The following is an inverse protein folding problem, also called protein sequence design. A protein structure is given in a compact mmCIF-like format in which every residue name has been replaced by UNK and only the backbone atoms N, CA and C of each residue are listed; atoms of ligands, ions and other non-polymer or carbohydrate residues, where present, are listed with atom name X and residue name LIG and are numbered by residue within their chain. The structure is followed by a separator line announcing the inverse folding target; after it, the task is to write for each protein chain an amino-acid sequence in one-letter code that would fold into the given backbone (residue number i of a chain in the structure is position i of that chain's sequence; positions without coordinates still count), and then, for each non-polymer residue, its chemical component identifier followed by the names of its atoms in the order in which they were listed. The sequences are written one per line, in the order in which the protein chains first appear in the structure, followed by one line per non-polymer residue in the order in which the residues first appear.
data_IF_214062925014
#
_entry.id   IF_214062925014
#
_cell.length_a   1.000
_cell.length_b   1.000
_cell.length_c   1.000
_cell.angle_alpha   90.00
_cell.angle_beta   90.00
_cell.angle_gamma   90.00
#
_symmetry.space_group_name_H-M   'P 1'
#
loop_
_entity.id
_entity.type
_entity.pdbx_description
1 polymer ?
#
# COMPACT_ATOMS: atom_id res chain seq x y z
N UNK A 1 1.69 37.72 -53.80
CA UNK A 1 1.63 36.29 -53.69
C UNK A 1 1.74 36.03 -51.84
N UNK A 2 0.80 35.98 -50.96
CA UNK A 2 0.94 35.75 -49.66
C UNK A 2 0.68 34.40 -49.54
N UNK A 3 1.75 33.94 -48.46
CA UNK A 3 1.66 32.69 -47.70
C UNK A 3 0.41 32.11 -46.94
N UNK A 4 -0.32 31.38 -47.56
CA UNK A 4 -1.61 30.92 -46.37
C UNK A 4 -0.93 30.42 -45.01
N UNK A 5 -1.05 31.09 -44.08
CA UNK A 5 -0.92 30.96 -42.38
C UNK A 5 -2.21 29.66 -42.14
N UNK A 6 -1.66 28.66 -41.84
CA UNK A 6 -2.60 27.51 -41.69
C UNK A 6 -2.28 27.95 -40.18
N UNK A 7 -3.38 27.53 -39.05
CA UNK A 7 -3.68 27.73 -37.61
C UNK A 7 -3.84 26.08 -37.15
N UNK A 8 -2.77 25.35 -36.66
CA UNK A 8 -2.44 24.39 -36.17
C UNK A 8 -3.15 24.35 -34.61
N UNK A 9 -4.28 24.00 -35.08
CA UNK A 9 -5.38 24.03 -33.35
C UNK A 9 -4.69 22.43 -33.12
N UNK A 10 -3.94 22.57 -32.22
CA UNK A 10 -3.99 21.64 -31.21
C UNK A 10 -5.21 21.55 -30.04
N UNK A 11 -5.76 21.03 -30.15
CA UNK A 11 -6.70 20.62 -29.52
C UNK A 11 -6.60 19.96 -28.36
N UNK A 12 -5.45 20.02 -27.39
CA UNK A 12 -5.20 19.55 -26.04
C UNK A 12 -6.18 20.12 -25.05
N UNK A 13 -7.68 19.21 -25.19
CA UNK A 13 -8.27 19.02 -24.06
C UNK A 13 -7.49 19.10 -23.43
N UNK A 14 -7.67 19.75 -21.83
CA UNK A 14 -6.64 18.95 -20.88
C UNK A 14 -7.41 17.70 -20.41
N UNK A 15 -7.03 16.67 -19.90
CA UNK A 15 -7.81 15.23 -19.63
C UNK A 15 -8.51 16.00 -18.05
N UNK A 16 -9.70 15.78 -17.99
CA UNK A 16 -10.27 16.18 -16.64
C UNK A 16 -9.88 15.85 -15.53
N UNK A 17 -9.17 16.66 -13.96
CA UNK A 17 -8.86 16.03 -13.29
C UNK A 17 -9.51 14.90 -12.66
N UNK A 18 -8.74 13.60 -12.61
CA UNK A 18 -9.17 12.36 -11.66
C UNK A 18 -10.04 13.17 -10.02
N UNK A 19 -11.62 13.07 -10.55
CA UNK A 19 -12.52 14.40 -10.29
C UNK A 19 -13.22 13.16 -8.61
N UNK A 20 -13.25 14.01 -7.60
CA UNK A 20 -14.47 12.46 -6.58
C UNK A 20 -13.81 11.86 -5.91
N UNK A 21 -14.28 10.70 -5.65
CA UNK A 21 -14.39 9.75 -4.14
C UNK A 21 -12.38 8.49 -4.98
N UNK A 22 -12.44 8.97 -6.25
CA UNK A 22 -11.44 8.28 -7.71
C UNK A 22 -10.15 8.88 -6.81
N UNK A 23 -10.08 10.30 -6.52
CA UNK A 23 -8.65 10.63 -6.71
C UNK A 23 -8.14 10.85 -4.97
N UNK A 24 -9.06 10.74 -3.89
CA UNK A 24 -9.37 9.88 -2.92
C UNK A 24 -8.49 8.58 -2.36
N UNK A 25 -8.77 7.47 -3.46
CA UNK A 25 -8.96 6.38 -3.29
C UNK A 25 -7.15 6.26 -3.86
N UNK A 26 -6.84 6.76 -5.23
CA UNK A 26 -5.57 7.40 -5.44
C UNK A 26 -4.04 7.89 -4.89
N UNK A 27 -5.09 8.84 -3.85
CA UNK A 27 -3.92 9.87 -2.81
C UNK A 27 -3.25 8.31 -1.71
N UNK A 28 -4.58 7.46 -1.32
CA UNK A 28 -3.73 6.68 -0.27
C UNK A 28 -3.11 5.02 -0.99
N UNK A 29 -3.61 5.12 -1.76
CA UNK A 29 -3.02 3.97 -2.92
C UNK A 29 -1.23 4.23 -3.16
N UNK A 30 -1.02 5.45 -3.40
CA UNK A 30 0.14 6.60 -4.07
C UNK A 30 0.91 6.16 -2.45
N UNK A 31 0.78 6.75 -1.06
CA UNK A 31 1.08 6.40 0.26
C UNK A 31 1.63 5.20 0.44
N UNK A 32 0.42 4.19 0.14
CA UNK A 32 0.65 2.83 0.56
C UNK A 32 1.85 2.35 -0.48
N UNK A 33 1.98 2.43 -1.48
CA UNK A 33 3.40 2.45 -2.35
C UNK A 33 4.59 2.87 -1.86
N UNK A 34 4.79 4.18 -1.76
CA UNK A 34 5.60 4.79 -1.13
C UNK A 34 6.37 4.28 0.46
N UNK A 35 5.48 4.23 0.99
CA UNK A 35 5.23 3.44 2.74
C UNK A 35 6.29 1.86 2.76
N UNK A 36 5.69 1.02 1.14
CA UNK A 36 6.69 -0.20 1.50
C UNK A 36 7.21 -0.31 1.11
N UNK A 37 7.79 1.06 0.03
CA UNK A 37 9.52 0.95 -0.41
C UNK A 37 10.39 0.97 0.42
N UNK A 38 10.03 2.36 1.05
CA UNK A 38 10.62 2.69 2.90
C UNK A 38 10.86 1.45 3.80
N UNK A 39 9.85 0.76 3.93
CA UNK A 39 9.52 -0.09 5.05
C UNK A 39 10.93 -1.26 4.28
N UNK A 40 10.12 -2.00 2.80
CA UNK A 40 11.69 -2.83 2.30
C UNK A 40 12.87 -2.27 2.31
N UNK A 41 13.19 -1.31 1.81
CA UNK A 41 14.87 -0.71 1.79
C UNK A 41 14.99 -0.91 3.51
N UNK A 42 14.59 -0.58 4.28
CA UNK A 42 14.95 -0.56 5.78
C UNK A 42 15.61 -1.87 6.34
N UNK A 43 14.28 -2.84 5.51
CA UNK A 43 14.38 -4.25 5.77
C UNK A 43 15.77 -5.02 5.03
N UNK A 44 16.01 -4.45 3.91
CA UNK A 44 17.48 -4.89 3.09
C UNK A 44 18.42 -4.15 3.89
N UNK A 45 18.25 -3.11 4.49
CA UNK A 45 19.45 -2.38 4.93
C UNK A 45 20.15 -3.17 6.31
N UNK A 46 18.67 -3.40 6.93
CA UNK A 46 19.48 -4.27 8.40
C UNK A 46 19.82 -5.81 7.96
N UNK A 47 18.91 -6.15 6.93
CA UNK A 47 19.68 -7.25 6.20
C UNK A 47 21.06 -7.38 5.86
N UNK A 48 21.73 -6.46 5.25
CA UNK A 48 22.82 -6.68 4.78
C UNK A 48 24.06 -6.12 5.09
N UNK A 49 24.01 -5.01 5.93
CA UNK A 49 24.32 -3.87 7.13
C UNK A 49 25.05 -4.43 8.32
N UNK A 50 24.11 -4.80 8.85
CA UNK A 50 24.38 -5.16 10.42
C UNK A 50 24.86 -6.72 11.16
N UNK A 51 26.41 -6.23 11.45
CA UNK A 51 26.89 -7.71 12.31
C UNK A 51 26.20 -7.86 12.89
N UNK A 52 26.49 -9.35 13.56
CA UNK A 52 26.05 -9.92 14.94
C UNK A 52 26.21 -8.69 16.25
N UNK A 53 27.58 -8.47 16.11
CA UNK A 53 28.02 -7.58 17.49
C UNK A 53 27.29 -6.17 17.17
N UNK A 54 26.99 -5.89 15.92
CA UNK A 54 26.24 -4.25 15.79
C UNK A 54 24.96 -4.74 16.85
N UNK A 55 24.27 -5.66 15.98
CA UNK A 55 22.80 -6.06 16.85
C UNK A 55 22.81 -6.09 18.52
N UNK A 56 23.73 -6.91 18.83
CA UNK A 56 24.05 -7.12 20.01
C UNK A 56 24.33 -5.83 20.89
N UNK A 57 25.06 -5.13 20.45
CA UNK A 57 25.47 -3.48 20.52
C UNK A 57 23.97 -2.82 20.69
N UNK A 58 23.10 -2.69 19.74
CA UNK A 58 22.18 -2.36 19.65
C UNK A 58 20.93 -2.50 20.48
N UNK A 59 20.74 -3.86 20.60
CA UNK A 59 20.05 -4.15 21.49
C UNK A 59 20.10 -4.34 22.82
N UNK A 60 21.70 -4.05 23.38
CA UNK A 60 21.63 -3.76 24.88
C UNK A 60 21.84 -1.81 24.97
N UNK A 61 21.81 -1.06 24.04
CA UNK A 61 21.44 0.40 23.83
C UNK A 61 20.50 0.58 23.20
N UNK A 62 19.14 -0.34 22.99
CA UNK A 62 18.17 -0.24 22.61
C UNK A 62 17.49 1.17 22.90
N UNK A 63 17.94 2.72 22.23
CA UNK A 63 17.89 3.86 22.21
C UNK A 63 16.48 3.89 21.07
N UNK A 64 15.52 4.49 21.21
CA UNK A 64 14.61 4.49 20.19
C UNK A 64 14.81 5.10 19.09
N UNK A 65 15.82 5.54 18.36
CA UNK A 65 16.74 5.62 17.31
C UNK A 65 17.50 4.62 16.90
N UNK A 66 17.19 3.55 17.21
CA UNK A 66 18.12 2.21 16.73
C UNK A 66 17.70 1.91 15.22
N UNK A 67 18.56 1.55 14.18
CA UNK A 67 18.02 1.06 12.81
C UNK A 67 16.69 -0.29 12.71
N UNK A 68 17.40 -0.83 13.74
CA UNK A 68 16.16 -1.79 14.34
C UNK A 68 14.76 -1.72 15.02
N UNK A 69 14.97 -0.61 15.62
CA UNK A 69 13.68 -0.28 16.21
C UNK A 69 12.74 0.31 15.32
N UNK A 70 13.76 1.25 14.36
CA UNK A 70 12.93 2.24 13.59
C UNK A 70 12.16 1.19 12.34
N UNK A 71 13.05 -0.02 11.78
CA UNK A 71 12.33 -0.98 11.11
C UNK A 71 11.49 -1.82 11.92
N UNK A 72 10.95 -2.01 13.55
CA UNK A 72 10.19 -2.63 13.76
C UNK A 72 8.97 -2.02 13.61
N UNK A 73 9.47 -0.71 14.34
CA UNK A 73 7.74 0.24 14.05
C UNK A 73 7.44 0.39 12.88
N UNK A 74 8.36 0.66 11.91
CA UNK A 74 7.57 1.22 10.76
C UNK A 74 6.95 0.05 10.02
N UNK A 75 7.39 -1.62 10.24
CA UNK A 75 6.88 -2.35 9.72
C UNK A 75 5.31 -2.52 10.29
N UNK A 76 5.29 -2.48 11.83
CA UNK A 76 4.08 -2.44 12.08
C UNK A 76 3.05 -1.40 12.18
N UNK A 77 3.45 -0.39 12.32
CA UNK A 77 2.52 0.86 11.72
C UNK A 77 2.43 1.14 10.16
N UNK A 78 3.16 0.26 9.36
CA UNK A 78 2.27 0.23 7.88
C UNK A 78 1.48 -1.03 7.87
N UNK A 79 1.66 -1.74 8.27
CA UNK A 79 0.61 -3.30 8.56
C UNK A 79 -0.44 -2.63 8.74
N UNK A 80 -0.68 -2.02 9.74
CA UNK A 80 -1.64 -1.39 10.62
C UNK A 80 -2.85 -0.31 9.70
N UNK A 81 -1.89 0.65 8.89
CA UNK A 81 -2.25 1.57 7.94
C UNK A 81 -3.03 0.50 6.95
N UNK A 82 -2.61 -0.44 6.02
CA UNK A 82 -2.96 -1.29 4.64
C UNK A 82 -4.41 -1.83 5.49
N UNK A 83 -4.14 -2.63 6.64
CA UNK A 83 -5.41 -3.51 7.36
C UNK A 83 -6.61 -2.12 7.50
N UNK A 84 -6.51 -1.20 8.15
CA UNK A 84 -6.92 -0.23 8.64
C UNK A 84 -7.94 0.51 7.31
N UNK A 85 -7.09 0.47 5.81
CA UNK A 85 -7.37 1.25 4.72
C UNK A 85 -8.53 -0.14 3.87
N UNK A 86 -7.73 -1.71 3.89
CA UNK A 86 -8.99 -3.05 4.04
C UNK A 86 -10.18 -2.81 4.64
N UNK A 87 -10.42 -2.39 5.80
CA UNK A 87 -11.27 -2.57 6.62
C UNK A 87 -12.45 -1.27 6.45
N UNK A 88 -11.77 -0.64 6.19
CA UNK A 88 -12.89 0.93 5.41
C UNK A 88 -13.83 0.37 4.38
N UNK A 89 -12.90 0.08 3.31
CA UNK A 89 -13.15 -0.32 2.26
C UNK A 89 -14.36 -1.45 2.63
N UNK A 90 -13.73 -2.25 2.98
CA UNK A 90 -14.94 -3.69 3.42
C UNK A 90 -16.17 -3.43 4.03
N UNK A 91 -15.94 -2.51 5.19
CA UNK A 91 -17.43 -2.22 5.83
C UNK A 91 -17.99 -0.76 5.28
N UNK A 92 -17.60 -0.29 4.63
CA UNK A 92 -18.38 1.08 4.28
C UNK A 92 -18.09 1.31 2.26
N UNK A 93 -16.85 1.16 1.61
CA UNK A 93 -16.46 1.53 0.48
C UNK A 93 -17.68 0.12 -0.23
N UNK A 94 -17.16 -0.42 -0.20
CA UNK A 94 -18.05 -1.76 -1.17
C UNK A 94 -19.17 -2.05 -0.84
N UNK A 95 -19.89 -2.20 0.35
CA UNK A 95 -21.29 -2.31 0.78
C UNK A 95 -21.99 -1.25 -0.02
N UNK A 96 -21.54 -0.02 -0.21
CA UNK A 96 -21.63 1.21 -1.20
C UNK A 96 -21.97 1.39 -2.59
N UNK A 97 -20.82 0.68 -2.57
CA UNK A 97 -20.78 0.32 -4.21
C UNK A 97 -21.57 -0.67 -4.80
N UNK A 98 -21.84 -1.95 -3.71
CA UNK A 98 -22.61 -2.80 -4.52
C UNK A 98 -24.42 -2.77 -4.40
N UNK A 99 -24.18 -1.67 -3.62
CA UNK A 99 -26.05 -1.20 -3.23
C UNK A 99 -26.70 0.08 -4.68
N UNK A 100 -25.17 0.54 -5.27
CA UNK A 100 -25.09 1.34 -6.67
C UNK A 100 -25.28 0.72 -8.18
N UNK A 101 -24.50 -0.42 -7.68
CA UNK A 101 -24.03 -1.56 -8.85
C UNK A 101 -23.88 -2.43 -8.51
N UNK A 102 -24.91 -3.49 -8.48
CA UNK A 102 -24.89 -4.82 -8.09
C UNK A 102 -24.12 -5.88 -8.98
N UNK A 103 -23.91 -5.37 -10.30
CA UNK A 103 -23.26 -5.76 -11.54
C UNK A 103 -21.67 -6.27 -10.92
N UNK A 104 -21.15 -4.94 -10.14
CA UNK A 104 -19.83 -5.25 -9.60
C UNK A 104 -19.41 -6.50 -8.58
N UNK A 105 -20.90 -6.70 -8.17
CA UNK A 105 -20.59 -7.83 -6.95
C UNK A 105 -19.51 -8.62 -7.15
N UNK A 106 -19.34 -9.85 -7.76
CA UNK A 106 -18.18 -10.32 -8.51
C UNK A 106 -16.51 -9.50 -8.19
N UNK A 107 -16.64 -8.52 -8.60
CA UNK A 107 -15.68 -7.83 -8.91
C UNK A 107 -14.65 -7.63 -6.99
N UNK A 108 -16.27 -7.27 -6.20
CA UNK A 108 -15.95 -6.76 -4.90
C UNK A 108 -15.25 -7.86 -3.88
N UNK A 109 -16.10 -9.24 -4.64
CA UNK A 109 -15.99 -10.03 -4.20
C UNK A 109 -13.95 -10.88 -3.98
N UNK A 110 -13.69 -10.92 -5.03
CA UNK A 110 -12.59 -10.75 -5.54
C UNK A 110 -11.34 -9.75 -4.69
N UNK A 111 -11.80 -8.49 -4.85
CA UNK A 111 -10.68 -7.55 -3.88
C UNK A 111 -11.08 -7.44 -2.54
N UNK A 112 -12.14 -8.31 -1.80
CA UNK A 112 -12.38 -8.44 -0.61
C UNK A 112 -11.55 -9.97 -0.14
N UNK A 113 -11.63 -11.17 -0.97
CA UNK A 113 -10.31 -11.69 -0.60
C UNK A 113 -9.19 -11.73 -1.18
N UNK A 114 -9.16 -11.15 -2.17
CA UNK A 114 -7.27 -10.11 -1.67
C UNK A 114 -6.94 -9.57 -0.63
N UNK A 115 -8.04 -8.51 -0.09
CA UNK A 115 -7.57 -8.17 1.31
C UNK A 115 -7.22 -9.15 2.58
N UNK A 116 -8.28 -10.42 2.54
CA UNK A 116 -7.69 -11.16 3.82
C UNK A 116 -6.48 -12.36 3.18
N UNK A 117 -5.63 -12.06 1.75
CA UNK A 117 -4.56 -12.47 1.62
C UNK A 117 -3.67 -11.43 2.13
N UNK A 118 -3.68 -10.33 1.82
CA UNK A 118 -2.56 -9.19 2.66
C UNK A 118 -2.74 -9.27 3.87
N UNK A 119 -3.90 -9.42 4.30
CA UNK A 119 -3.95 -9.51 6.19
C UNK A 119 -3.36 -10.23 6.42
N UNK A 120 -3.53 -11.69 6.09
CA UNK A 120 -2.13 -12.75 6.40
C UNK A 120 -0.89 -12.44 6.55
N UNK A 121 -0.59 -11.57 5.37
CA UNK A 121 0.76 -11.45 5.03
C UNK A 121 1.39 -10.13 5.90
N UNK A 122 0.36 -9.08 6.38
CA UNK A 122 1.00 -8.40 6.89
C UNK A 122 0.75 -8.71 8.54
N UNK A 123 -0.03 -9.35 9.08
CA UNK A 123 0.27 -10.26 10.31
C UNK A 123 1.31 -11.28 10.09
N UNK A 124 1.89 -12.02 9.44
CA UNK A 124 3.02 -12.87 9.23
C UNK A 124 4.11 -11.39 9.64
N UNK A 125 4.05 -10.55 9.01
CA UNK A 125 5.12 -9.20 8.87
C UNK A 125 5.14 -8.57 10.28
N UNK A 126 4.46 -8.28 11.24
CA UNK A 126 4.08 -7.63 12.40
C UNK A 126 4.84 -9.15 13.11
N UNK A 127 4.40 -9.86 13.28
CA UNK A 127 4.96 -10.97 14.31
C UNK A 127 6.55 -11.38 14.07
N UNK A 128 7.18 -11.70 12.43
CA UNK A 128 8.46 -11.59 12.47
C UNK A 128 9.24 -10.14 12.93
N UNK A 129 8.69 -8.64 12.58
CA UNK A 129 9.18 -7.62 12.73
C UNK A 129 9.52 -7.45 14.28
N UNK A 130 8.46 -7.86 15.23
CA UNK A 130 9.13 -7.88 16.75
C UNK A 130 9.69 -9.27 17.02
N UNK A 131 10.63 -9.98 16.23
CA UNK A 131 11.35 -11.07 17.07
C UNK A 131 12.61 -10.67 16.44
N UNK A 132 12.46 -9.48 15.14
CA UNK A 132 13.88 -9.24 14.45
C UNK A 132 15.09 -8.38 15.76
N UNK A 133 14.60 -7.36 16.56
CA UNK A 133 15.38 -6.84 17.81
C UNK A 133 15.96 -8.30 18.85
N UNK A 134 15.72 -9.00 19.08
CA UNK A 134 15.85 -9.86 19.93
C UNK A 134 16.77 -11.23 19.26
N UNK A 135 16.86 -11.05 17.85
CA UNK A 135 17.58 -11.97 17.22
C UNK A 135 18.77 -12.44 16.31
N UNK A 136 19.59 -12.21 17.06
CA UNK A 136 21.14 -12.35 17.29
C UNK A 136 21.48 -13.29 15.55
N UNK A 137 20.87 -14.31 15.50
CA UNK A 137 21.06 -14.87 14.54
C UNK A 137 21.03 -14.37 12.70
N UNK A 138 20.12 -13.46 12.99
CA UNK A 138 19.82 -12.69 12.19
C UNK A 138 18.72 -13.35 10.96
N UNK A 139 17.94 -14.51 10.95
CA UNK A 139 17.05 -15.32 10.70
C UNK A 139 15.52 -14.73 10.32
N UNK A 140 15.45 -13.87 11.54
CA UNK A 140 14.01 -13.00 11.16
C UNK A 140 14.21 -11.64 10.38
N UNK A 141 15.49 -11.54 9.93
CA UNK A 141 15.69 -10.20 8.70
C UNK A 141 15.20 -10.94 7.67
N UNK A 142 16.12 -11.86 6.91
CA UNK A 142 15.88 -12.32 5.71
C UNK A 142 14.04 -13.08 6.15
N UNK A 143 13.25 -13.78 7.04
CA UNK A 143 11.82 -13.59 7.01
C UNK A 143 11.17 -12.56 6.61
N UNK A 144 12.12 -11.58 7.30
CA UNK A 144 11.36 -10.05 7.00
C UNK A 144 10.97 -9.72 5.81
N UNK A 145 12.18 -9.63 5.10
CA UNK A 145 12.55 -9.05 3.07
C UNK A 145 11.54 -10.36 3.00
N UNK A 146 11.50 -11.98 2.99
CA UNK A 146 10.83 -12.44 2.12
C UNK A 146 9.02 -12.07 2.38
N UNK A 147 9.39 -12.08 3.58
CA UNK A 147 7.29 -11.82 3.28
C UNK A 147 7.20 -10.27 3.49
N UNK A 148 7.70 -9.34 3.61
CA UNK A 148 7.79 -7.80 2.63
C UNK A 148 7.89 -7.95 1.23
N UNK A 149 8.76 -8.98 0.27
CA UNK A 149 8.76 -9.25 -0.79
C UNK A 149 7.51 -9.65 -1.52
N UNK A 150 6.87 -10.81 -0.89
CA UNK A 150 5.36 -11.40 -0.99
C UNK A 150 4.13 -10.49 -0.91
N UNK A 151 4.21 -9.55 0.32
CA UNK A 151 3.25 -8.11 0.24
C UNK A 151 3.50 -7.54 -0.17
N UNK A 152 4.77 -7.36 -0.90
CA UNK A 152 4.16 -6.04 -2.67
C UNK A 152 4.29 -6.84 -3.46
N UNK A 153 4.42 -8.50 -4.24
CA UNK A 153 3.74 -8.84 -5.05
C UNK A 153 1.96 -8.74 -5.23
N UNK A 154 1.54 -8.90 -3.60
CA UNK A 154 0.15 -9.55 -3.25
C UNK A 154 -0.66 -8.12 -3.29
N UNK A 155 -0.22 -6.77 -2.59
CA UNK A 155 -0.71 -5.40 -2.60
C UNK A 155 -0.84 -4.87 -3.54
N UNK A 156 0.25 -4.61 -4.67
CA UNK A 156 0.83 -4.03 -5.93
C UNK A 156 -0.70 -4.40 -6.94
N UNK A 157 -0.33 -5.46 -6.68
CA UNK A 157 -1.59 -6.18 -8.14
C UNK A 157 -3.38 -5.98 -7.91
N UNK A 158 -2.90 -6.20 -6.13
CA UNK A 158 -4.67 -5.67 -5.56
C UNK A 158 -4.97 -4.21 -5.68
N UNK A 159 -4.16 -3.06 -5.44
CA UNK A 159 -3.99 -2.21 -5.89
C UNK A 159 -4.65 -1.67 -6.94
N UNK A 160 -3.62 -2.21 -8.42
CA UNK A 160 -3.85 -1.94 -9.81
C UNK A 160 -5.18 -2.60 -9.96
N UNK A 161 -5.55 -3.48 -9.73
CA UNK A 161 -6.86 -4.35 -9.91
C UNK A 161 -8.03 -3.42 -9.64
N UNK A 162 -8.10 -3.41 -8.53
CA UNK A 162 -9.16 -1.82 -7.39
C UNK A 162 -9.34 -0.67 -8.31
N UNK A 163 -7.46 -0.02 -8.48
CA UNK A 163 -7.79 1.18 -9.53
C UNK A 163 -8.80 0.92 -10.82
N UNK A 164 -8.37 0.02 -11.84
CA UNK A 164 -8.67 -0.43 -13.06
C UNK A 164 -10.37 -0.51 -12.80
N UNK A 165 -10.85 -1.28 -11.84
CA UNK A 165 -11.88 -1.87 -11.72
C UNK A 165 -13.04 -0.86 -11.17
N UNK A 166 -13.15 0.06 -10.11
CA UNK A 166 -13.46 0.68 -9.84
C UNK A 166 -13.50 2.51 -10.18
N UNK A 167 -12.74 2.78 -10.69
CA UNK A 167 -12.37 3.61 -11.84
C UNK A 167 -14.03 4.67 -12.30
N UNK A 168 -14.61 3.84 -12.85
CA UNK A 168 -16.15 4.01 -13.61
C UNK A 168 -16.86 4.80 -12.86
N UNK A 169 -16.99 4.27 -11.26
CA UNK A 169 -18.09 4.00 -10.15
C UNK A 169 -17.32 5.24 -9.53
N UNK A 170 -16.36 5.24 -9.36
CA UNK A 170 -15.60 6.36 -8.15
C UNK A 170 -15.41 7.61 -8.68
N UNK A 171 -15.07 7.80 -10.37
CA UNK A 171 -15.13 9.09 -11.15
C UNK A 171 -16.61 9.45 -10.75
N UNK A 172 -17.17 9.14 -11.17
CA UNK A 172 -19.00 9.15 -10.93
C UNK A 172 -19.57 10.03 -9.85
N UNK A 173 -18.65 9.78 -8.93
CA UNK A 173 -18.84 10.47 -7.13
C UNK A 173 -18.59 11.27 -7.12
N UNK A 174 -18.99 13.17 -6.77
CA UNK A 174 -18.15 13.50 -6.21
C UNK A 174 -17.62 14.03 -5.02
N UNK A 175 -18.70 13.14 -4.17
CA UNK A 175 -18.53 13.22 -2.85
C UNK A 175 -19.28 11.57 -1.96
N UNK A 176 -19.15 11.62 -0.90
CA UNK A 176 -19.48 10.44 -0.63
C UNK A 176 -20.83 9.89 -0.63
N UNK A 177 -21.38 9.26 -1.27
CA UNK A 177 -23.23 8.93 -1.38
C UNK A 177 -23.69 8.66 0.35
N UNK A 178 -24.18 9.45 1.09
CA UNK A 178 -24.48 9.96 2.17
C UNK A 178 -26.16 9.02 1.81
N UNK A 179 -26.64 8.06 2.69
CA UNK A 179 -27.74 7.62 2.31
C UNK A 179 -28.19 8.80 3.58
#
# INVERSE_FOLDING_TARGET
MAPLDTPITTDQTPAAPAEGMFRELLWVHTHLRQDLQTVRRLAAEARDGLSPETILAEIRTLQTNSPLWRLRFGCIRYCRFVNLHHQLEDTALFPTIRSHDPSLGTTLDRLQADHRVVHEITDRITAVAKRVPGDASGVSRFELVAALTELEEHLLGHLIFEEESLRPILSSWDTWPME
#
